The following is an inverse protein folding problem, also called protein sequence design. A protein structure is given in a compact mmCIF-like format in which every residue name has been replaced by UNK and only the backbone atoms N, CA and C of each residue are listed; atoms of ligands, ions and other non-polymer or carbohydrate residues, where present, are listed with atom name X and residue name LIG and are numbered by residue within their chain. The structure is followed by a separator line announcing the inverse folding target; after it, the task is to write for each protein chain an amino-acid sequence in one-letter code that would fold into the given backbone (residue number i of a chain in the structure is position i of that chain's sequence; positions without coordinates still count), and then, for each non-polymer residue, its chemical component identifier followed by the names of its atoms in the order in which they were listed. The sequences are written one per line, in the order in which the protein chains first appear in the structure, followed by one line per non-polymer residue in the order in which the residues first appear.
data_IF_421898016541
#
_entry.id   IF_421898016541
#
_cell.length_a   1.000
_cell.length_b   1.000
_cell.length_c   1.000
_cell.angle_alpha   90.00
_cell.angle_beta   90.00
_cell.angle_gamma   90.00
#
_symmetry.space_group_name_H-M   'P 1'
#
loop_
_entity.id
_entity.type
_entity.pdbx_description
1 polymer ?
#
# COMPACT_ATOMS: atom_id res chain seq x y z
N UNK A 1 13.17 -18.78 0.59
CA UNK A 1 11.39 -18.74 0.56
C UNK A 1 11.04 -19.51 1.72
N UNK A 2 11.45 -20.97 2.11
CA UNK A 2 10.94 -21.40 3.08
C UNK A 2 11.82 -21.26 5.09
N UNK A 3 12.86 -20.81 4.72
CA UNK A 3 13.51 -20.41 5.70
C UNK A 3 13.10 -19.09 5.83
N UNK A 4 12.77 -18.36 5.33
CA UNK A 4 12.16 -16.98 5.78
C UNK A 4 11.16 -16.75 6.25
N UNK A 5 10.03 -18.03 5.81
CA UNK A 5 8.49 -18.21 6.25
C UNK A 5 8.80 -18.86 8.15
N UNK A 6 10.08 -20.17 8.18
CA UNK A 6 10.49 -20.61 9.40
C UNK A 6 10.93 -19.60 10.45
N UNK A 7 11.68 -18.58 10.24
CA UNK A 7 12.44 -18.29 11.26
C UNK A 7 11.19 -16.64 11.48
N UNK A 8 9.65 -16.46 10.82
CA UNK A 8 9.06 -15.70 11.28
C UNK A 8 7.78 -16.80 11.68
N UNK A 9 7.17 -17.20 11.54
CA UNK A 9 6.28 -18.26 12.24
C UNK A 9 6.31 -19.66 13.03
N UNK A 10 7.79 -19.74 12.86
CA UNK A 10 8.17 -21.20 13.60
C UNK A 10 8.01 -22.32 12.62
N UNK A 11 7.99 -23.62 12.90
CA UNK A 11 7.83 -24.46 12.15
C UNK A 11 6.41 -24.48 10.95
N UNK A 12 6.09 -24.00 10.04
CA UNK A 12 5.35 -24.47 8.91
C UNK A 12 4.68 -25.46 8.30
N UNK A 13 3.61 -26.19 7.88
CA UNK A 13 3.61 -26.80 7.52
C UNK A 13 2.81 -26.42 5.88
N UNK A 14 3.79 -26.62 4.51
CA UNK A 14 3.07 -26.07 3.51
C UNK A 14 1.98 -27.23 2.91
N UNK A 15 0.63 -26.48 2.30
CA UNK A 15 -0.15 -27.34 1.71
C UNK A 15 -0.48 -27.00 0.84
N UNK A 16 -0.48 -27.76 -0.40
CA UNK A 16 -1.32 -26.84 -2.04
C UNK A 16 -2.61 -26.84 -1.72
N UNK A 17 -3.28 -25.76 -2.00
CA UNK A 17 -4.32 -25.27 -2.38
C UNK A 17 -4.75 -24.07 -3.28
N UNK A 18 -6.01 -24.67 -3.91
CA UNK A 18 -6.62 -23.70 -5.00
C UNK A 18 -7.19 -22.74 -4.32
N UNK A 19 -6.45 -21.16 -4.29
CA UNK A 19 -7.35 -20.27 -3.90
C UNK A 19 -7.15 -20.32 -3.02
N UNK A 20 -6.42 -20.05 -1.78
CA UNK A 20 -6.30 -20.37 -0.12
C UNK A 20 -6.92 -19.22 0.45
N UNK A 21 -8.41 -19.14 1.03
CA UNK A 21 -8.93 -17.95 1.57
C UNK A 21 -9.77 -16.86 0.39
N UNK A 22 -9.93 -17.38 -0.99
CA UNK A 22 -10.14 -16.57 -2.00
C UNK A 22 -8.54 -15.26 -1.86
N UNK A 23 -7.87 -15.42 -1.44
CA UNK A 23 -6.27 -14.69 -1.84
C UNK A 23 -6.18 -14.27 -3.19
N UNK A 24 -6.49 -15.62 -3.96
CA UNK A 24 -5.40 -15.65 -5.34
C UNK A 24 -6.52 -15.01 -6.11
N UNK A 25 -7.77 -15.02 -6.03
CA UNK A 25 -8.58 -14.52 -7.03
C UNK A 25 -8.59 -12.80 -6.59
N UNK A 26 -8.43 -12.57 -4.75
CA UNK A 26 -8.60 -11.01 -4.87
C UNK A 26 -6.80 -9.98 -5.40
N UNK A 27 -6.41 -11.04 -5.30
CA UNK A 27 -4.91 -10.50 -6.00
C UNK A 27 -5.37 -10.48 -7.29
N UNK A 28 -5.90 -11.37 -8.19
CA UNK A 28 -6.14 -11.00 -9.95
C UNK A 28 -6.76 -9.77 -10.08
N UNK A 29 -8.03 -9.75 -9.24
CA UNK A 29 -8.98 -8.55 -9.44
C UNK A 29 -8.11 -7.24 -9.19
N UNK A 30 -7.68 -7.20 -8.08
CA UNK A 30 -6.34 -6.05 -8.10
C UNK A 30 -5.37 -5.97 -9.08
N UNK A 31 -5.18 -6.75 -9.42
CA UNK A 31 -4.04 -6.81 -10.67
C UNK A 31 -4.89 -6.49 -11.78
N UNK A 32 -6.10 -6.92 -12.09
CA UNK A 32 -6.83 -6.26 -13.76
C UNK A 32 -7.95 -5.35 -12.97
N UNK A 33 -7.56 -4.25 -11.75
CA UNK A 33 -8.04 -3.30 -12.01
C UNK A 33 -8.86 -2.49 -10.54
N UNK A 34 -9.35 -3.70 -10.21
CA UNK A 34 -10.42 -3.84 -8.88
C UNK A 34 -9.53 -3.30 -7.24
N UNK A 35 -8.72 -2.22 -7.58
CA UNK A 35 -8.01 -1.70 -6.60
C UNK A 35 -8.18 -1.76 -5.25
N UNK A 36 -9.53 -2.22 -5.04
CA UNK A 36 -10.03 -1.97 -3.49
C UNK A 36 -10.13 -3.81 -3.07
N UNK A 37 -10.20 -4.76 -4.13
CA UNK A 37 -10.37 -6.07 -3.94
C UNK A 37 -9.13 -6.58 -2.71
N UNK A 38 -7.76 -5.55 -2.42
CA UNK A 38 -7.60 -6.70 -1.46
C UNK A 38 -7.54 -6.04 -0.15
N UNK A 39 -8.16 -5.06 0.13
CA UNK A 39 -8.58 -4.44 1.72
C UNK A 39 -8.77 -5.29 2.42
N UNK A 40 -9.83 -5.96 1.87
CA UNK A 40 -10.16 -6.83 2.67
C UNK A 40 -9.89 -8.22 3.37
N UNK A 41 -8.45 -8.39 2.69
CA UNK A 41 -7.55 -9.54 2.90
C UNK A 41 -6.86 -9.44 4.72
N UNK A 42 -7.71 -10.09 5.17
CA UNK A 42 -6.84 -10.45 6.66
C UNK A 42 -5.35 -11.21 6.58
N UNK A 43 -4.34 -10.35 7.00
CA UNK A 43 -3.38 -10.50 7.07
C UNK A 43 -2.34 -10.34 8.80
N UNK A 44 -1.62 -11.38 8.99
CA UNK A 44 -0.41 -11.96 9.95
C UNK A 44 0.44 -11.74 9.71
N UNK A 45 0.98 -10.63 9.83
CA UNK A 45 2.43 -10.48 9.37
C UNK A 45 3.45 -10.67 10.19
N UNK A 46 3.01 -11.33 11.53
CA UNK A 46 4.48 -11.73 12.76
C UNK A 46 5.18 -10.42 12.69
N UNK A 47 6.54 -10.80 13.23
CA UNK A 47 7.38 -9.56 13.77
C UNK A 47 7.30 -8.58 14.97
N UNK A 48 7.64 -7.78 15.41
CA UNK A 48 8.34 -6.98 16.94
C UNK A 48 6.93 -6.43 16.67
N UNK A 49 6.32 -6.05 18.35
CA UNK A 49 5.23 -4.95 17.92
C UNK A 49 5.26 -3.31 17.18
N UNK A 50 6.58 -2.90 17.23
CA UNK A 50 6.87 -2.13 16.27
C UNK A 50 6.83 -2.22 15.06
N UNK A 51 7.45 -3.42 14.67
CA UNK A 51 7.01 -3.59 12.70
C UNK A 51 5.74 -3.85 12.70
N UNK A 52 5.16 -4.51 13.53
CA UNK A 52 3.22 -5.02 12.79
C UNK A 52 2.76 -3.59 13.29
N UNK A 53 2.84 -2.46 14.42
CA UNK A 53 2.83 -1.26 14.04
C UNK A 53 2.87 -0.19 12.57
N UNK A 54 3.79 -0.32 11.79
CA UNK A 54 4.40 0.19 10.97
C UNK A 54 3.53 -0.86 10.19
N UNK A 55 3.67 -2.26 9.56
CA UNK A 55 2.68 -2.81 8.73
C UNK A 55 1.13 -2.15 8.48
N UNK A 56 0.62 -2.53 9.74
CA UNK A 56 -0.49 -1.75 9.82
C UNK A 56 -0.83 -0.47 9.64
N UNK A 57 -0.32 0.76 9.77
CA UNK A 57 -0.49 2.09 9.12
C UNK A 57 0.16 2.12 7.68
N UNK A 58 1.17 1.19 7.19
CA UNK A 58 0.84 1.12 5.71
C UNK A 58 -0.54 1.02 4.89
N UNK A 59 -1.45 -0.26 5.63
CA UNK A 59 -2.70 -0.45 5.30
C UNK A 59 -3.49 0.30 5.16
N UNK A 60 -3.40 1.91 6.09
CA UNK A 60 -4.50 2.94 5.75
C UNK A 60 -3.90 3.96 4.67
N UNK A 61 -2.88 3.54 3.90
CA UNK A 61 -2.66 4.25 2.70
C UNK A 61 -3.41 3.81 1.13
N UNK A 62 -4.08 4.00 1.06
CA UNK A 62 -5.27 3.65 0.08
C UNK A 62 -4.56 4.12 -1.43
N UNK A 63 -4.64 3.09 -2.44
CA UNK A 63 -4.88 2.83 -3.53
C UNK A 63 -4.32 4.59 -4.45
N UNK A 64 -3.28 4.40 -5.33
CA UNK A 64 -3.74 6.03 -5.80
C UNK A 64 -2.99 7.14 -5.03
N UNK A 65 -2.64 6.94 -3.66
CA UNK A 65 -2.11 7.94 -2.50
C UNK A 65 -0.52 7.09 -2.25
N UNK A 66 0.08 8.17 -1.80
CA UNK A 66 1.21 8.07 -1.54
C UNK A 66 2.09 9.21 -0.35
N UNK A 67 2.70 8.25 0.75
CA UNK A 67 3.44 9.09 1.67
C UNK A 67 4.54 9.10 1.66
N UNK A 68 5.37 10.00 2.64
CA UNK A 68 6.88 9.71 2.82
C UNK A 68 7.41 8.85 4.06
N UNK A 69 8.55 8.60 3.99
CA UNK A 69 8.89 7.90 5.64
C UNK A 69 8.72 8.51 6.60
N UNK A 70 8.67 10.19 6.42
CA UNK A 70 8.47 10.99 7.45
C UNK A 70 7.13 10.88 7.96
N UNK A 71 6.13 10.87 7.34
CA UNK A 71 4.95 10.81 7.41
C UNK A 71 4.62 9.41 8.05
N UNK A 72 5.27 8.48 7.49
CA UNK A 72 4.53 7.29 7.94
C UNK A 72 5.42 6.75 9.75
N UNK A 73 6.77 7.83 9.57
CA UNK A 73 7.13 7.91 11.17
C UNK A 73 6.48 8.66 12.15
N UNK A 74 5.63 9.65 11.73
CA UNK A 74 4.68 10.25 12.24
C UNK A 74 3.75 9.40 12.68
N UNK A 75 2.73 9.11 11.49
CA UNK A 75 1.80 8.04 12.13
C UNK A 75 2.04 7.00 13.00
N UNK A 76 2.98 6.09 13.42
CA UNK A 76 3.33 5.66 14.10
C UNK A 76 3.67 6.14 15.52
N UNK A 77 3.99 7.95 15.75
CA UNK A 77 4.05 8.03 17.18
C UNK A 77 6.15 8.04 17.39
N UNK A 78 6.92 7.95 16.04
CA UNK A 78 7.90 8.15 16.17
C UNK A 78 8.51 8.66 15.62
N UNK A 79 8.97 9.96 15.15
CA UNK A 79 8.83 11.01 14.33
C UNK A 79 10.27 11.20 13.67
N UNK A 80 11.26 10.46 15.26
CA UNK A 80 12.73 10.47 15.07
C UNK A 80 12.85 9.45 14.03
N UNK A 81 12.24 8.26 13.72
CA UNK A 81 12.38 7.29 13.36
C UNK A 81 12.73 6.49 11.83
N UNK A 82 12.92 7.47 11.34
CA UNK A 82 12.49 7.86 9.63
C UNK A 82 13.68 6.58 9.02
N UNK A 83 14.53 6.02 9.22
CA UNK A 83 15.86 5.48 9.21
C UNK A 83 15.04 3.82 9.47
N UNK A 84 14.49 3.95 10.61
CA UNK A 84 13.75 2.20 11.18
C UNK A 84 12.92 2.23 10.26
N UNK A 85 12.07 2.74 10.37
CA UNK A 85 10.40 2.69 9.49
C UNK A 85 10.69 1.97 8.06
N UNK A 86 11.93 2.98 7.34
CA UNK A 86 12.24 2.75 5.84
C UNK A 86 12.79 1.07 5.92
N UNK A 87 13.60 0.63 6.45
CA UNK A 87 14.15 -0.89 7.14
C UNK A 87 12.89 -1.51 7.38
N UNK A 88 11.92 -1.20 8.06
CA UNK A 88 11.01 -2.04 8.47
C UNK A 88 10.31 -2.02 7.01
N UNK A 89 9.50 -1.52 6.31
CA UNK A 89 8.85 -1.39 5.43
C UNK A 89 9.44 -2.05 3.97
N UNK A 90 10.98 -1.82 4.31
CA UNK A 90 11.58 -2.69 2.73
C UNK A 90 11.50 -4.76 3.89
N UNK A 91 11.02 -4.74 4.52
CA UNK A 91 11.03 -5.94 5.36
C UNK A 91 9.28 -6.59 5.06
N UNK A 92 8.78 -6.16 4.86
CA UNK A 92 7.15 -6.61 4.38
C UNK A 92 7.06 -7.70 4.31
N UNK A 93 6.60 -9.08 4.82
CA UNK A 93 6.72 -9.87 4.39
C UNK A 93 5.48 -10.41 3.65
N UNK A 94 4.07 -9.53 3.23
CA UNK A 94 3.33 -9.98 2.42
C UNK A 94 3.07 -8.76 1.61
N UNK A 95 3.82 -8.37 0.36
CA UNK A 95 3.57 -7.46 -0.64
C UNK A 95 1.77 -7.47 -1.21
N UNK A 96 2.19 -5.90 -2.09
CA UNK A 96 0.84 -5.96 -2.40
C UNK A 96 0.00 -5.56 -1.48
N UNK A 97 -0.66 -6.58 -0.76
CA UNK A 97 -1.82 -6.48 0.29
C UNK A 97 -1.26 -5.35 1.42
N UNK A 98 -0.33 -5.74 1.93
CA UNK A 98 0.47 -4.77 2.98
C UNK A 98 1.21 -3.09 1.90
N UNK A 99 0.92 -2.81 1.82
CA UNK A 99 0.84 -1.39 0.72
C UNK A 99 2.65 -0.98 0.62
N UNK A 100 3.33 -1.24 1.28
CA UNK A 100 5.11 -0.87 1.13
C UNK A 100 5.27 -0.14 -0.05
N UNK A 101 4.79 -0.27 -1.40
CA UNK A 101 4.79 0.51 -2.47
C UNK A 101 4.66 1.80 -2.59
N UNK A 102 3.99 1.88 -1.66
CA UNK A 102 2.99 3.74 -1.63
C UNK A 102 3.87 4.54 -0.54
N UNK A 103 4.87 3.62 -0.09
CA UNK A 103 5.91 4.71 0.38
C UNK A 103 6.97 5.19 -0.26
N UNK A 104 7.27 6.55 -0.18
CA UNK A 104 8.48 6.98 -1.40
C UNK A 104 9.41 8.34 -0.49
N UNK A 105 10.17 8.28 -0.90
CA UNK A 105 11.08 9.31 -0.74
C UNK A 105 10.57 11.36 -1.03
N UNK A 106 11.25 12.08 0.24
CA UNK A 106 10.47 13.50 0.53
C UNK A 106 10.72 14.22 -0.83
N UNK A 107 11.37 13.84 -1.84
CA UNK A 107 11.44 14.69 -3.30
C UNK A 107 11.01 13.75 -4.07
N UNK A 108 9.69 12.46 -3.86
CA UNK A 108 9.49 11.97 -4.67
C UNK A 108 10.33 10.88 -5.19
N UNK A 109 11.39 10.35 -4.65
CA UNK A 109 12.27 9.37 -5.55
C UNK A 109 11.71 7.69 -4.89
N UNK A 110 11.89 6.89 -5.98
CA UNK A 110 11.71 5.91 -5.25
C UNK A 110 12.73 5.07 -5.23
N UNK A 111 12.64 4.38 -3.49
CA UNK A 111 13.83 3.76 -3.32
C UNK A 111 13.05 2.53 -2.32
N UNK A 112 14.58 1.63 -1.97
CA UNK A 112 14.19 0.31 -1.36
C UNK A 112 12.56 -0.22 -1.52
N UNK A 113 12.47 -1.16 -2.31
CA UNK A 113 11.70 -2.38 -2.61
C UNK A 113 12.10 -3.60 -2.72
N UNK A 114 11.64 -4.59 -1.84
CA UNK A 114 12.09 -6.15 -1.67
C UNK A 114 12.07 -6.68 -3.15
N UNK A 115 10.86 -6.20 -3.78
CA UNK A 115 10.65 -6.52 -5.13
C UNK A 115 11.15 -5.91 -6.81
N UNK A 116 12.29 -4.73 -6.38
CA UNK A 116 13.48 -4.14 -7.15
C UNK A 116 11.98 -2.72 -7.36
N UNK A 117 12.87 -1.47 -7.85
CA UNK A 117 12.47 -0.39 -8.25
C UNK A 117 11.22 -0.54 -9.38
N UNK A 118 11.53 -1.14 -10.14
CA UNK A 118 10.94 -1.03 -11.84
C UNK A 118 9.27 -1.53 -11.10
N UNK A 119 8.92 -3.19 -9.98
CA UNK A 119 8.13 -3.60 -9.84
C UNK A 119 7.15 -2.26 -8.65
N UNK A 120 7.73 -1.24 -7.74
CA UNK A 120 7.47 -0.53 -7.21
C UNK A 120 6.88 1.05 -8.25
N UNK A 121 7.52 1.08 -9.24
CA UNK A 121 7.01 1.53 -10.11
C UNK A 121 6.10 1.36 -10.92
N UNK A 122 5.93 0.28 -11.48
CA UNK A 122 4.64 -0.62 -11.92
C UNK A 122 3.24 -0.32 -11.17
N UNK A 123 3.33 -0.90 -9.84
CA UNK A 123 2.44 -1.00 -9.17
C UNK A 123 1.56 0.56 -8.44
N UNK A 124 2.91 1.95 -8.43
CA UNK A 124 2.14 2.91 -8.45
C UNK A 124 1.41 3.64 -9.68
N UNK A 125 1.84 3.29 -10.82
CA UNK A 125 1.18 3.76 -12.00
C UNK A 125 0.03 2.70 -12.16
N UNK A 126 -0.18 1.74 -12.07
CA UNK A 126 -1.43 0.69 -11.92
C UNK A 126 -1.94 1.43 -10.99
N UNK A 127 -1.89 1.89 -9.83
CA UNK A 127 -3.08 2.79 -8.96
C UNK A 127 -3.18 4.35 -9.25
N UNK A 128 -2.39 4.73 -10.42
CA UNK A 128 -2.74 5.58 -10.90
C UNK A 128 -1.98 6.68 -10.37
N UNK A 129 -1.11 6.46 -9.71
CA UNK A 129 0.44 7.52 -9.21
C UNK A 129 0.91 8.24 -10.32
N UNK A 130 1.00 9.78 -10.58
CA UNK A 130 1.97 10.32 -11.41
C UNK A 130 3.03 10.36 -10.72
N UNK A 131 4.37 9.67 -10.98
CA UNK A 131 5.33 10.15 -10.45
C UNK A 131 6.19 11.38 -11.12
N UNK A 132 5.99 12.62 -10.93
CA UNK A 132 6.85 13.56 -11.01
C UNK A 132 8.20 12.89 -11.97
N UNK A 133 8.43 13.52 -12.95
CA UNK A 133 9.79 13.20 -13.86
C UNK A 133 10.76 13.31 -12.69
N UNK A 134 11.51 12.49 -12.23
CA UNK A 134 13.29 12.70 -12.31
C UNK A 134 13.59 13.22 -12.95
N UNK A 135 13.82 14.65 -12.97
CA UNK A 135 14.62 15.16 -14.27
C UNK A 135 15.97 14.22 -14.33
N UNK A 136 15.57 13.58 -15.70
CA UNK A 136 16.43 12.59 -15.61
C UNK A 136 17.99 13.18 -15.81
N UNK A 137 19.02 12.86 -15.32
CA UNK A 137 20.60 13.20 -15.78
C UNK A 137 21.11 13.17 -16.68
N UNK A 138 20.94 14.24 -17.87
CA UNK A 138 21.39 14.06 -18.92
C UNK A 138 21.44 13.43 -20.30
N UNK A 139 20.44 14.48 -21.04
CA UNK A 139 20.72 14.77 -22.41
C UNK A 139 20.11 16.02 -23.08
N UNK A 140 20.25 17.25 -23.48
CA UNK A 140 19.76 18.65 -23.78
C UNK A 140 18.23 18.35 -24.59
N UNK A 141 18.07 19.91 -24.94
CA UNK A 141 16.66 20.19 -25.48
C UNK A 141 15.81 21.05 -24.92
N UNK A 142 15.91 22.66 -24.95
CA UNK A 142 14.78 23.34 -24.72
C UNK A 142 13.84 22.97 -24.87
N UNK A 143 12.54 23.34 -24.07
CA UNK A 143 11.40 23.65 -24.39
C UNK A 143 10.70 24.40 -23.49
N UNK A 144 10.49 25.10 -22.59
CA UNK A 144 9.96 26.15 -21.49
C UNK A 144 8.52 25.72 -21.48
N UNK A 145 8.17 24.45 -20.63
CA UNK A 145 6.72 24.86 -20.14
C UNK A 145 6.46 25.44 -18.62
N UNK A 146 5.96 26.45 -18.09
CA UNK A 146 5.54 26.88 -16.85
C UNK A 146 5.08 26.27 -16.48
N UNK A 147 5.32 25.09 -15.12
CA UNK A 147 4.37 24.49 -14.38
C UNK A 147 3.72 25.30 -13.25
N UNK A 148 2.85 25.25 -12.73
CA UNK A 148 2.03 25.82 -11.92
C UNK A 148 2.29 25.95 -10.52
N UNK A 149 1.97 27.15 -9.94
CA UNK A 149 3.02 26.51 -8.15
C UNK A 149 2.52 25.73 -7.38
N UNK A 150 2.97 24.82 -6.91
CA UNK A 150 3.27 23.35 -6.11
C UNK A 150 2.35 24.36 -5.09
N UNK A 151 0.96 23.54 -4.47
CA UNK A 151 0.53 23.81 -3.22
C UNK A 151 1.38 23.16 -2.02
N UNK A 152 2.15 23.61 -1.58
CA UNK A 152 2.64 23.41 -0.14
C UNK A 152 1.45 23.67 0.51
N UNK A 153 0.89 22.79 1.65
CA UNK A 153 0.07 23.13 2.77
C UNK A 153 -0.77 21.56 2.85
N UNK A 154 -0.90 20.57 3.50
CA UNK A 154 -1.33 20.16 4.23
C UNK A 154 -0.62 19.06 4.87
N UNK A 155 -0.85 18.40 6.33
CA UNK A 155 0.14 17.07 6.08
C UNK A 155 -0.35 16.02 5.44
N UNK A 156 0.57 15.53 4.30
CA UNK A 156 -0.40 13.78 3.73
C UNK A 156 -0.95 13.42 4.32
N UNK A 157 -1.05 13.07 6.17
CA UNK A 157 -1.90 12.46 6.97
C UNK A 157 -3.43 13.08 7.17
N UNK A 158 -3.54 13.99 7.31
CA UNK A 158 -4.76 14.83 7.13
C UNK A 158 -5.86 14.66 5.91
N UNK A 159 -4.69 15.03 4.79
CA UNK A 159 -5.15 14.47 3.76
C UNK A 159 -5.83 13.00 3.22
N UNK A 160 -5.26 12.00 4.08
CA UNK A 160 -5.52 10.40 3.76
C UNK A 160 -6.73 10.83 5.12
N UNK A 161 -6.75 11.13 6.33
CA UNK A 161 -7.91 11.36 7.37
C UNK A 161 -9.47 11.85 6.86
N UNK A 162 -9.12 12.77 5.65
CA UNK A 162 -10.31 13.72 5.29
C UNK A 162 -10.99 12.30 4.11
N UNK A 163 -9.65 11.84 3.37
CA UNK A 163 -9.90 10.88 2.34
C UNK A 163 -10.77 9.33 3.17
N UNK A 164 -10.00 9.02 4.03
CA UNK A 164 -11.11 7.89 5.07
C UNK A 164 -12.20 7.95 5.16
N UNK A 165 -12.65 9.51 5.70
CA UNK A 165 -14.05 10.49 5.76
C UNK A 165 -14.79 10.22 4.97
N UNK A 166 -14.31 10.06 3.25
CA UNK A 166 -15.38 10.06 2.53
C UNK A 166 -15.37 8.91 1.87
N UNK A 167 -14.49 7.62 2.37
CA UNK A 167 -14.30 6.53 1.87
C UNK A 167 -15.29 5.42 2.71
N UNK A 168 -15.36 5.98 3.89
CA UNK A 168 -16.61 5.28 4.69
C UNK A 168 -17.66 5.40 4.25
N UNK A 169 -17.84 6.77 4.13
CA UNK A 169 -19.50 6.68 3.17
C UNK A 169 -19.41 6.21 2.17
N UNK A 170 -18.73 6.35 1.14
CA UNK A 170 -18.74 5.51 -0.27
C UNK A 170 -18.97 3.54 0.28
N UNK A 171 -17.88 3.37 1.17
CA UNK A 171 -18.31 1.67 1.43
C UNK A 171 -19.85 1.45 2.09
N UNK A 172 -19.78 2.41 3.06
CA UNK A 172 -21.44 2.48 3.78
C UNK A 172 -22.65 2.41 2.93
N UNK A 173 -22.30 3.58 1.68
CA UNK A 173 -23.69 2.98 0.97
C UNK A 173 -23.64 1.96 -0.13
N UNK A 174 -22.86 1.30 -0.51
CA UNK A 174 -22.50 0.32 -1.01
C UNK A 174 -22.73 -1.32 -0.14
N UNK A 175 -23.08 -1.39 1.20
CA UNK A 175 -23.48 -2.27 2.02
C UNK A 175 -24.96 -2.51 2.56
N UNK A 176 -25.48 -1.81 1.87
CA UNK A 176 -27.18 -1.72 2.04
C UNK A 176 -28.09 -2.66 0.81
N UNK A 177 -27.48 -3.65 0.43
CA UNK A 177 -28.21 -4.49 -0.35
C UNK A 177 -27.46 -6.00 -0.03
N UNK A 178 -28.75 -6.22 0.47
CA UNK A 178 -29.14 -7.74 0.63
C UNK A 178 -29.31 -7.47 2.70
N UNK A 179 -30.27 -6.77 3.02
CA UNK A 179 -30.94 -7.27 3.73
C UNK A 179 -32.54 -7.29 3.64
N UNK A 180 -33.08 -8.36 3.65
CA UNK A 180 -35.17 -7.93 3.48
C UNK A 180 -35.27 -9.29 2.17
N UNK A 181 -34.91 -10.27 1.83
CA UNK A 181 -35.48 -11.31 0.87
C UNK A 181 -35.45 -12.50 1.29
N UNK A 182 -36.41 -13.85 1.31
CA UNK A 182 -36.46 -14.94 1.90
C UNK A 182 -35.83 -16.18 0.78
N UNK A 183 -35.59 -17.16 1.61
CA UNK A 183 -34.54 -18.05 1.31
C UNK A 183 -35.29 -19.44 0.68
N UNK A 184 -34.84 -19.37 -0.90
CA UNK A 184 -34.82 -20.22 -1.49
C UNK A 184 -33.98 -20.09 -2.52
N UNK A 185 -32.60 -21.31 -2.86
CA UNK A 185 -32.40 -21.85 -4.25
C UNK A 185 -30.85 -21.05 -4.76
N UNK A 186 -30.35 -21.76 -4.46
CA UNK A 186 -28.57 -21.90 -5.33
C UNK A 186 -27.54 -20.74 -4.84
N UNK A 187 -26.83 -20.88 -3.70
CA UNK A 187 -25.87 -20.79 -3.94
C UNK A 187 -24.76 -21.55 -3.20
#
# INVERSE_FOLDING_TARGET
MLASLAARYGTVELRPASDPFGVSGRIRAYLGGDLDAIDAVRVETGGTAFQRRVWAALRRIRAGATVTYADLARAVARPTATRAVGAINGRNPVAIIVPCHRVIGKDGSLTGYAGGLWRKRWLLNHEGVVLGGARAAGAGGDLQQKDPPGRSGRSSWEALSEADARYVRRGADRGRTCADGPPSAAC
#
